data_IF_967087215174
#
_entry.id   IF_967087215174
#
_cell.length_a   1.000
_cell.length_b   1.000
_cell.length_c   1.000
_cell.angle_alpha   90.00
_cell.angle_beta   90.00
_cell.angle_gamma   90.00
#
_symmetry.space_group_name_H-M   'P 1'
#
loop_
_entity.id
_entity.type
_entity.pdbx_description
1 polymer ?
#
# COMPACT_ATOMS: atom_id res chain seq x y z
N UNK A 1 78.23 7.50 -4.22
CA UNK A 1 77.27 6.52 -5.05
C UNK A 1 76.37 6.53 -4.88
N UNK A 2 75.46 6.32 -5.82
CA UNK A 2 74.27 5.81 -6.15
C UNK A 2 72.92 6.41 -5.92
N UNK A 3 72.23 6.96 -6.22
CA UNK A 3 70.51 7.74 -6.24
C UNK A 3 70.31 6.36 -7.05
N UNK A 4 69.11 6.05 -6.55
CA UNK A 4 68.11 5.01 -7.04
C UNK A 4 66.04 6.14 -6.97
N UNK A 5 65.82 7.15 -7.95
CA UNK A 5 64.56 7.59 -8.00
C UNK A 5 63.45 6.44 -8.25
N UNK A 6 62.12 6.58 -7.36
CA UNK A 6 61.11 5.86 -7.83
C UNK A 6 60.22 6.48 -8.79
N UNK A 7 60.03 5.78 -9.76
CA UNK A 7 58.54 5.76 -10.88
C UNK A 7 57.56 6.76 -10.60
N UNK A 8 57.26 7.34 -11.11
CA UNK A 8 55.90 7.74 -10.34
C UNK A 8 55.05 7.53 -12.32
N UNK A 9 53.86 6.39 -11.68
CA UNK A 9 53.10 5.77 -13.31
C UNK A 9 51.81 6.71 -13.06
N UNK A 10 51.37 7.69 -14.01
CA UNK A 10 50.59 8.61 -14.55
C UNK A 10 49.75 7.41 -14.85
N UNK A 11 48.42 7.76 -14.48
CA UNK A 11 47.13 6.75 -15.39
C UNK A 11 46.26 7.82 -15.97
N UNK A 12 45.77 7.73 -16.92
CA UNK A 12 44.93 9.17 -17.77
C UNK A 12 43.49 8.39 -17.82
N UNK A 13 42.85 9.49 -17.72
CA UNK A 13 41.51 9.31 -17.83
C UNK A 13 41.32 9.01 -19.59
N UNK A 14 40.38 7.86 -20.02
CA UNK A 14 39.82 8.11 -21.17
C UNK A 14 38.08 7.71 -21.21
N UNK A 15 37.40 8.90 -21.54
CA UNK A 15 36.16 8.77 -21.64
C UNK A 15 36.00 8.61 -22.96
N UNK A 16 34.83 7.19 -23.24
CA UNK A 16 34.61 6.68 -24.83
C UNK A 16 32.75 6.90 -24.36
N UNK A 17 32.54 7.34 -25.45
CA UNK A 17 31.18 7.88 -25.98
C UNK A 17 30.61 7.02 -27.08
N UNK A 18 29.62 6.14 -26.50
CA UNK A 18 29.40 5.07 -27.59
C UNK A 18 27.54 5.61 -28.05
N UNK A 19 27.51 6.24 -28.79
CA UNK A 19 26.44 6.71 -29.71
C UNK A 19 25.34 5.24 -30.09
N UNK A 20 24.44 4.82 -29.67
CA UNK A 20 23.15 3.92 -29.98
C UNK A 20 22.72 4.69 -30.62
N UNK A 21 22.42 4.37 -32.25
CA UNK A 21 21.78 4.76 -33.66
C UNK A 21 20.43 4.14 -32.91
N UNK A 22 19.27 4.98 -33.02
CA UNK A 22 17.78 4.52 -33.24
C UNK A 22 17.47 4.19 -34.69
N UNK A 23 17.65 2.76 -34.18
CA UNK A 23 16.05 2.04 -35.80
C UNK A 23 14.90 2.63 -35.44
N UNK A 24 14.15 3.31 -35.84
CA UNK A 24 12.52 3.22 -35.86
C UNK A 24 11.99 2.15 -36.51
N UNK A 25 11.45 1.03 -35.98
CA UNK A 25 10.57 0.50 -37.22
C UNK A 25 9.16 0.22 -36.41
N UNK A 26 8.37 1.40 -37.58
CA UNK A 26 7.03 1.59 -37.30
C UNK A 26 5.96 0.04 -37.57
N UNK A 27 5.90 -0.34 -36.16
CA UNK A 27 4.50 -1.16 -36.05
C UNK A 27 4.08 -1.01 -34.64
N UNK A 28 2.44 -0.82 -34.99
CA UNK A 28 1.43 -0.72 -34.28
C UNK A 28 1.22 -1.82 -33.64
N UNK A 29 2.12 -2.43 -32.69
CA UNK A 29 1.05 -3.30 -31.46
C UNK A 29 1.05 -2.67 -29.89
N UNK A 30 -0.36 -2.54 -29.75
CA UNK A 30 -1.18 -1.54 -28.49
C UNK A 30 -0.09 -2.90 -27.53
N UNK A 31 0.86 -2.91 -27.13
CA UNK A 31 1.75 -3.44 -26.23
C UNK A 31 0.57 -3.14 -24.91
N UNK A 32 -0.41 -3.90 -24.57
CA UNK A 32 -0.82 -4.28 -22.95
C UNK A 32 0.47 -4.10 -22.14
N UNK A 33 0.40 -3.16 -20.89
CA UNK A 33 1.14 -3.36 -19.72
C UNK A 33 1.24 -4.48 -18.98
N UNK A 34 2.73 -5.32 -19.09
CA UNK A 34 2.63 -6.36 -19.12
C UNK A 34 2.22 -6.62 -17.02
N UNK A 35 1.22 -7.19 -17.05
CA UNK A 35 0.72 -7.17 -15.43
C UNK A 35 1.06 -8.39 -15.26
N UNK A 36 0.96 -9.04 -13.73
CA UNK A 36 1.18 -10.66 -13.51
C UNK A 36 0.08 -11.12 -13.92
N UNK A 37 0.46 -12.52 -14.24
CA UNK A 37 -0.26 -13.28 -15.27
C UNK A 37 -1.26 -13.94 -13.65
N UNK A 38 -2.46 -13.68 -13.94
CA UNK A 38 -2.98 -15.12 -12.68
C UNK A 38 -3.01 -16.47 -13.21
N UNK A 39 -3.64 -17.09 -12.19
CA UNK A 39 -3.41 -18.55 -12.65
C UNK A 39 -4.66 -19.12 -12.92
N UNK A 40 -4.31 -20.12 -14.08
CA UNK A 40 -5.66 -20.90 -14.49
C UNK A 40 -6.16 -21.50 -13.31
N UNK A 41 -7.93 -21.20 -13.30
CA UNK A 41 -8.49 -22.17 -12.17
C UNK A 41 -10.09 -22.59 -12.74
N UNK A 42 -10.05 -24.00 -12.35
CA UNK A 42 -10.79 -24.88 -12.93
C UNK A 42 -12.31 -25.06 -11.67
N UNK A 43 -13.53 -24.19 -12.18
CA UNK A 43 -14.91 -25.03 -11.58
C UNK A 43 -15.80 -25.54 -11.82
N UNK A 44 -16.66 -25.85 -11.86
CA UNK A 44 -17.97 -26.18 -12.11
C UNK A 44 -19.27 -25.14 -12.29
N UNK A 45 -19.50 -25.52 -13.63
CA UNK A 45 -20.62 -24.32 -14.21
C UNK A 45 -21.44 -25.06 -14.77
N UNK A 46 -22.58 -24.50 -14.35
CA UNK A 46 -23.80 -24.64 -15.22
C UNK A 46 -24.03 -24.03 -16.55
N UNK A 47 -24.07 -24.04 -17.90
CA UNK A 47 -24.66 -23.77 -18.78
C UNK A 47 -25.77 -24.36 -19.05
N UNK A 48 -26.88 -23.28 -19.58
CA UNK A 48 -28.20 -23.30 -20.13
C UNK A 48 -28.12 -22.74 -22.18
N UNK A 49 -28.02 -24.06 -22.78
CA UNK A 49 -27.93 -24.09 -24.08
C UNK A 49 -28.85 -23.05 -24.75
N UNK A 50 -29.27 -22.01 -25.91
CA UNK A 50 -30.62 -21.40 -26.60
C UNK A 50 -31.30 -22.24 -26.74
N UNK A 51 -32.84 -22.32 -26.35
CA UNK A 51 -33.89 -22.83 -26.36
C UNK A 51 -34.02 -22.84 -27.67
N UNK A 52 -33.37 -22.60 -28.58
CA UNK A 52 -33.44 -22.88 -30.19
C UNK A 52 -33.04 -24.89 -30.65
N UNK A 53 -31.88 -25.08 -29.44
CA UNK A 53 -31.07 -26.21 -29.71
C UNK A 53 -32.12 -27.36 -29.12
N UNK A 54 -32.96 -27.24 -28.69
CA UNK A 54 -33.44 -27.95 -27.91
C UNK A 54 -32.32 -29.01 -27.29
N UNK A 55 -31.59 -28.81 -26.45
CA UNK A 55 -30.60 -29.33 -25.56
C UNK A 55 -30.80 -29.28 -24.23
N UNK A 56 -30.52 -30.32 -23.18
CA UNK A 56 -30.81 -30.05 -21.87
C UNK A 56 -29.19 -28.64 -21.33
N UNK A 57 -29.85 -28.20 -20.09
CA UNK A 57 -28.53 -28.19 -19.63
C UNK A 57 -27.33 -28.71 -19.67
N UNK A 58 -26.25 -28.21 -19.36
CA UNK A 58 -25.01 -28.91 -19.27
C UNK A 58 -24.09 -28.47 -17.56
N UNK A 59 -23.85 -29.14 -17.26
CA UNK A 59 -22.48 -29.30 -15.92
C UNK A 59 -21.45 -29.48 -16.22
N UNK A 60 -20.80 -29.11 -16.43
CA UNK A 60 -19.02 -29.41 -16.57
C UNK A 60 -18.31 -28.38 -15.77
N UNK A 61 -17.28 -28.53 -16.18
CA UNK A 61 -15.51 -28.00 -16.00
C UNK A 61 -15.32 -26.51 -16.98
N UNK A 62 -15.26 -25.68 -16.24
CA UNK A 62 -14.52 -24.52 -16.99
C UNK A 62 -13.73 -24.30 -16.33
N UNK A 63 -12.89 -23.84 -17.20
CA UNK A 63 -11.25 -23.32 -17.00
C UNK A 63 -10.83 -21.93 -17.19
N UNK A 64 -10.42 -20.62 -16.54
CA UNK A 64 -10.67 -19.89 -16.40
C UNK A 64 -9.31 -18.95 -15.67
N UNK A 65 -9.06 -18.00 -16.61
CA UNK A 65 -7.88 -16.70 -16.22
C UNK A 65 -8.38 -15.25 -15.52
N UNK A 66 -8.10 -14.99 -14.50
CA UNK A 66 -8.44 -13.57 -14.20
C UNK A 66 -7.24 -13.04 -13.98
N UNK A 67 -6.77 -11.89 -14.53
CA UNK A 67 -5.84 -10.70 -14.06
C UNK A 67 -5.70 -9.37 -14.25
N UNK A 68 -5.00 -8.53 -13.41
CA UNK A 68 -4.76 -7.12 -13.72
C UNK A 68 -4.07 -6.46 -14.17
N UNK A 69 -4.41 -5.00 -14.46
CA UNK A 69 -2.79 -4.47 -15.09
C UNK A 69 -1.99 -3.80 -14.08
N UNK A 70 -2.40 -4.37 -12.70
CA UNK A 70 -2.15 -3.60 -11.48
C UNK A 70 -1.76 -4.55 -10.36
N UNK A 71 -1.00 -5.11 -10.22
CA UNK A 71 -0.66 -5.98 -8.52
C UNK A 71 -0.79 -4.99 -7.59
N UNK A 72 -0.26 -4.43 -7.66
CA UNK A 72 0.20 -3.25 -6.30
C UNK A 72 -0.59 -1.60 -6.59
N UNK A 73 -2.11 -1.50 -6.67
CA UNK A 73 -2.89 -0.25 -7.01
C UNK A 73 -2.76 0.50 -5.79
N UNK A 74 -3.20 1.55 -5.70
CA UNK A 74 -3.19 2.49 -4.96
C UNK A 74 -4.66 2.93 -4.10
N UNK A 75 -5.09 3.05 -3.22
CA UNK A 75 -6.21 3.45 -3.09
C UNK A 75 -6.45 5.12 -3.88
N UNK A 76 -7.79 4.81 -4.71
CA UNK A 76 -7.83 5.55 -5.49
C UNK A 76 -7.67 5.21 -7.29
N UNK A 77 -6.73 3.87 -6.93
CA UNK A 77 -6.49 3.74 -8.60
C UNK A 77 -7.77 2.56 -9.37
N UNK A 78 -7.73 3.24 -10.52
CA UNK A 78 -8.53 1.93 -11.37
C UNK A 78 -7.58 1.00 -12.19
N UNK A 79 -8.18 0.39 -12.19
CA UNK A 79 -7.60 -1.39 -12.14
C UNK A 79 -8.32 -2.19 -13.39
N UNK A 80 -7.39 -2.20 -14.50
CA UNK A 80 -8.36 -2.76 -15.65
C UNK A 80 -7.75 -4.40 -15.13
N UNK A 81 -9.32 -5.33 -15.64
CA UNK A 81 -8.99 -6.56 -15.03
C UNK A 81 -9.46 -7.50 -16.43
N UNK A 82 -8.79 -8.28 -16.29
CA UNK A 82 -8.67 -9.47 -17.74
C UNK A 82 -9.60 -10.53 -17.35
N UNK A 83 -10.70 -11.29 -17.84
CA UNK A 83 -10.61 -12.44 -17.29
C UNK A 83 -10.64 -13.03 -18.65
N UNK A 84 -9.89 -14.01 -19.09
CA UNK A 84 -9.85 -14.91 -19.83
C UNK A 84 -10.79 -16.64 -19.60
N UNK A 85 -11.82 -16.99 -19.99
CA UNK A 85 -12.55 -18.58 -20.42
C UNK A 85 -11.25 -19.23 -21.29
N UNK A 86 -10.50 -19.96 -20.60
CA UNK A 86 -9.50 -21.00 -21.61
C UNK A 86 -10.30 -22.19 -22.28
N UNK A 87 -11.31 -22.45 -21.62
CA UNK A 87 -12.30 -23.42 -22.22
C UNK A 87 -13.55 -23.14 -21.14
N UNK A 88 -14.60 -23.18 -22.06
CA UNK A 88 -16.11 -23.44 -21.99
C UNK A 88 -16.10 -24.52 -21.41
N UNK A 89 -17.41 -24.62 -20.20
CA UNK A 89 -17.94 -25.81 -19.84
C UNK A 89 -18.70 -26.13 -21.25
N UNK A 90 -19.47 -25.08 -22.35
CA UNK A 90 -19.97 -25.55 -22.53
C UNK A 90 -19.41 -25.45 -24.25
N UNK A 91 -19.91 -26.13 -25.19
CA UNK A 91 -19.82 -26.64 -27.14
C UNK A 91 -21.01 -25.73 -27.59
N UNK A 92 -20.46 -25.64 -29.25
CA UNK A 92 -21.51 -25.19 -29.98
C UNK A 92 -22.48 -26.47 -30.33
N UNK A 93 -23.69 -26.11 -30.06
CA UNK A 93 -24.83 -26.72 -29.64
C UNK A 93 -25.32 -27.55 -31.10
N UNK A 94 -24.84 -26.75 -32.10
CA UNK A 94 -25.22 -27.36 -33.26
C UNK A 94 -24.19 -28.02 -34.37
N UNK A 95 -25.37 -28.58 -35.14
CA UNK A 95 -24.27 -29.50 -36.46
C UNK A 95 -23.35 -28.15 -37.16
N UNK A 96 -24.35 -27.12 -37.30
CA UNK A 96 -23.66 -26.55 -38.63
C UNK A 96 -22.62 -25.23 -37.32
N UNK A 97 -21.39 -25.03 -38.50
CA UNK A 97 -20.68 -24.18 -38.02
C UNK A 97 -20.82 -22.68 -37.85
N UNK A 98 -20.84 -22.48 -36.40
CA UNK A 98 -20.75 -20.85 -36.35
C UNK A 98 -19.95 -19.90 -37.12
N UNK A 99 -20.21 -18.87 -37.88
CA UNK A 99 -19.19 -18.07 -38.55
C UNK A 99 -18.40 -17.36 -37.47
N UNK A 100 -17.09 -16.73 -38.21
CA UNK A 100 -16.29 -15.92 -37.43
C UNK A 100 -17.49 -14.35 -37.27
N UNK A 101 -16.86 -14.19 -35.83
CA UNK A 101 -17.10 -12.47 -35.21
C UNK A 101 -18.63 -12.32 -34.75
N UNK A 102 -18.95 -13.56 -34.50
CA UNK A 102 -20.60 -12.95 -34.35
C UNK A 102 -20.75 -13.43 -32.58
N UNK A 103 -19.82 -13.57 -31.44
CA UNK A 103 -20.12 -14.13 -30.11
C UNK A 103 -19.49 -12.52 -29.68
N UNK A 104 -20.04 -12.47 -28.66
CA UNK A 104 -19.86 -11.38 -27.51
C UNK A 104 -19.46 -12.15 -26.45
N UNK A 105 -18.63 -12.16 -25.63
CA UNK A 105 -18.78 -12.71 -24.24
C UNK A 105 -19.04 -11.64 -22.97
N UNK A 106 -19.80 -11.54 -22.62
CA UNK A 106 -20.30 -11.13 -20.71
C UNK A 106 -19.78 -11.84 -20.15
N UNK A 107 -19.17 -11.23 -18.54
CA UNK A 107 -18.96 -12.41 -17.27
C UNK A 107 -19.00 -10.96 -15.95
N UNK A 108 -19.19 -11.65 -15.41
CA UNK A 108 -18.78 -11.07 -13.70
C UNK A 108 -17.26 -11.37 -13.23
N UNK A 109 -16.50 -10.63 -12.82
CA UNK A 109 -15.49 -10.81 -11.45
C UNK A 109 -15.73 -10.54 -10.18
N UNK A 110 -15.54 -11.52 -9.22
CA UNK A 110 -15.95 -10.90 -8.02
C UNK A 110 -14.56 -10.96 -6.99
N UNK A 111 -14.97 -9.83 -6.65
CA UNK A 111 -13.81 -9.34 -5.42
C UNK A 111 -14.24 -9.95 -4.26
N UNK A 112 -13.43 -10.22 -3.42
CA UNK A 112 -13.04 -10.57 -2.26
C UNK A 112 -11.64 -9.80 -1.42
N UNK A 113 -11.90 -10.10 0.21
CA UNK A 113 -10.57 -9.52 0.69
C UNK A 113 -10.99 -8.02 1.48
N UNK A 114 -10.26 -7.42 1.22
CA UNK A 114 -10.15 -5.95 1.48
C UNK A 114 -11.47 -5.13 1.25
N UNK A 115 -11.45 -5.54 -0.11
CA UNK A 115 -12.78 -5.23 -0.98
C UNK A 115 -13.59 -6.00 -1.36
N UNK A 116 -15.05 -5.35 -1.36
CA UNK A 116 -15.60 -6.80 -1.94
C UNK A 116 -16.40 -6.25 -3.23
N UNK A 117 -17.23 -7.06 -3.90
CA UNK A 117 -18.17 -6.30 -5.51
C UNK A 117 -18.07 -7.19 -6.34
N UNK A 118 -18.50 -7.24 -7.48
CA UNK A 118 -18.72 -7.77 -8.58
C UNK A 118 -18.16 -6.65 -9.61
N UNK A 119 -17.29 -7.29 -10.58
CA UNK A 119 -17.42 -6.12 -11.35
C UNK A 119 -17.90 -6.81 -13.20
N UNK A 120 -18.37 -6.12 -13.84
CA UNK A 120 -18.83 -6.62 -14.86
C UNK A 120 -17.93 -6.56 -16.00
N UNK A 121 -17.66 -7.45 -17.30
CA UNK A 121 -16.49 -7.26 -17.84
C UNK A 121 -17.19 -7.98 -18.93
N UNK A 122 -16.94 -7.46 -20.22
CA UNK A 122 -17.12 -7.20 -21.52
C UNK A 122 -16.30 -7.92 -22.60
N UNK A 123 -16.51 -8.66 -23.57
CA UNK A 123 -15.14 -8.81 -24.65
C UNK A 123 -15.61 -8.60 -25.90
N UNK A 124 -14.75 -8.18 -26.94
CA UNK A 124 -15.15 -7.71 -28.11
C UNK A 124 -16.03 -8.83 -28.88
N UNK A 125 -16.66 -8.06 -29.89
CA UNK A 125 -16.60 -9.40 -30.58
C UNK A 125 -16.70 -10.13 -32.37
N UNK A 126 -15.69 -11.19 -31.32
CA UNK A 126 -14.41 -11.87 -31.94
C UNK A 126 -14.77 -12.95 -31.90
N UNK A 127 -14.23 -14.07 -32.90
CA UNK A 127 -14.38 -15.35 -32.59
C UNK A 127 -13.86 -16.09 -33.78
N UNK A 128 -12.84 -17.17 -34.19
CA UNK A 128 -12.73 -17.78 -34.87
C UNK A 128 -13.98 -18.76 -35.09
N UNK A 129 -13.96 -19.17 -36.98
CA UNK A 129 -15.27 -19.88 -36.56
C UNK A 129 -15.37 -21.37 -36.02
N UNK A 130 -16.27 -21.51 -35.34
CA UNK A 130 -16.70 -22.33 -34.50
C UNK A 130 -17.06 -23.57 -35.20
N UNK A 131 -16.67 -24.80 -35.05
CA UNK A 131 -17.04 -26.26 -36.29
C UNK A 131 -18.46 -26.99 -35.27
N UNK A 132 -19.40 -27.48 -35.87
CA UNK A 132 -20.47 -28.23 -35.15
C UNK A 132 -19.98 -28.82 -33.95
N UNK A 133 -20.31 -29.10 -33.43
CA UNK A 133 -20.69 -29.71 -32.10
C UNK A 133 -18.84 -29.31 -31.49
N UNK A 134 -18.04 -28.35 -32.05
CA UNK A 134 -17.23 -28.19 -31.73
C UNK A 134 -16.71 -27.26 -29.89
N UNK A 135 -15.48 -27.65 -28.78
CA UNK A 135 -15.56 -26.29 -28.14
C UNK A 135 -15.60 -25.28 -28.56
N UNK A 136 -16.23 -23.95 -27.48
CA UNK A 136 -15.99 -22.57 -28.18
C UNK A 136 -14.31 -22.16 -27.98
N UNK A 137 -13.79 -21.73 -28.41
CA UNK A 137 -12.52 -20.60 -28.70
C UNK A 137 -12.10 -20.62 -27.07
N UNK A 138 -10.99 -20.11 -27.12
CA UNK A 138 -11.10 -19.00 -25.32
C UNK A 138 -11.31 -17.96 -25.92
N UNK A 139 -11.94 -17.19 -25.12
CA UNK A 139 -12.17 -15.77 -25.31
C UNK A 139 -11.75 -15.04 -23.97
N UNK A 140 -11.35 -13.39 -24.78
CA UNK A 140 -11.41 -12.89 -23.09
C UNK A 140 -12.06 -11.39 -22.46
N UNK A 141 -12.48 -11.22 -21.47
CA UNK A 141 -12.93 -10.09 -21.35
C UNK A 141 -12.35 -9.18 -20.78
N UNK A 142 -12.58 -7.92 -20.40
CA UNK A 142 -12.24 -6.37 -19.93
C UNK A 142 -13.14 -5.76 -19.20
N UNK A 143 -13.23 -5.55 -18.06
CA UNK A 143 -13.74 -4.18 -16.78
C UNK A 143 -12.78 -3.65 -15.98
N UNK A 144 -13.26 -2.92 -15.43
CA UNK A 144 -12.72 -1.67 -14.71
C UNK A 144 -13.08 -1.73 -12.90
N UNK A 145 -12.27 -1.51 -12.07
CA UNK A 145 -12.94 -1.56 -10.57
C UNK A 145 -12.02 0.05 -10.13
N UNK A 146 -12.86 0.70 -9.54
CA UNK A 146 -12.06 1.64 -8.33
C UNK A 146 -11.23 0.66 -7.31
N UNK A 147 -10.04 0.80 -6.56
CA UNK A 147 -9.70 0.65 -5.18
C UNK A 147 -10.21 2.02 -4.49
N UNK A 148 -10.58 1.32 -3.19
CA UNK A 148 -11.64 2.30 -2.10
C UNK A 148 -10.72 2.01 -1.09
N UNK A 149 -10.51 0.91 -0.53
CA UNK A 149 -9.84 0.48 0.49
C UNK A 149 -8.28 -0.14 0.55
N UNK A 150 -7.27 -0.20 0.99
CA UNK A 150 -6.07 -0.62 1.63
C UNK A 150 -6.34 -2.11 1.96
N UNK A 151 -4.87 -2.70 1.01
CA UNK A 151 -4.93 -4.27 1.77
C UNK A 151 -5.49 -5.10 0.80
N UNK A 152 -5.25 -6.70 0.55
CA UNK A 152 -5.35 -7.69 -0.05
C UNK A 152 -7.10 -7.89 -0.68
N UNK A 153 -6.66 -7.73 -1.86
CA UNK A 153 -8.48 -7.60 -3.13
C UNK A 153 -8.79 -9.28 -3.67
N UNK A 154 -8.89 -10.48 -3.49
CA UNK A 154 -9.06 -11.43 -4.65
C UNK A 154 -10.09 -11.02 -5.36
N UNK A 155 -9.15 -11.68 -6.54
CA UNK A 155 -9.72 -11.67 -7.98
C UNK A 155 -10.18 -13.33 -8.31
N UNK A 156 -11.27 -13.74 -8.53
CA UNK A 156 -12.21 -14.96 -9.14
C UNK A 156 -13.22 -14.71 -9.79
N UNK A 157 -13.13 -15.69 -11.23
CA UNK A 157 -13.81 -16.11 -11.93
C UNK A 157 -15.52 -16.04 -11.67
N UNK A 158 -16.67 -15.18 -12.00
CA UNK A 158 -17.93 -15.35 -11.51
C UNK A 158 -18.45 -15.89 -13.16
N UNK A 159 -20.00 -15.78 -13.00
CA UNK A 159 -21.03 -16.27 -14.02
C UNK A 159 -20.43 -15.67 -15.60
N UNK A 160 -20.68 -16.08 -16.70
CA UNK A 160 -20.66 -15.66 -17.81
C UNK A 160 -21.43 -16.04 -19.15
N UNK A 161 -21.77 -15.35 -20.03
CA UNK A 161 -22.45 -15.51 -21.18
C UNK A 161 -21.66 -15.54 -21.99
N UNK A 162 -22.11 -16.43 -23.23
CA UNK A 162 -21.84 -16.44 -24.60
C UNK A 162 -22.88 -16.42 -25.14
N UNK A 163 -22.79 -14.95 -25.77
CA UNK A 163 -23.60 -13.89 -26.52
C UNK A 163 -23.43 -14.44 -28.48
N UNK A 164 -24.23 -15.11 -29.19
CA UNK A 164 -24.23 -14.89 -30.25
C UNK A 164 -24.84 -14.01 -31.48
N UNK A 165 -24.94 -13.41 -31.98
CA UNK A 165 -24.88 -12.30 -32.95
C UNK A 165 -25.42 -12.64 -34.60
N UNK A 166 -25.62 -13.54 -34.99
CA UNK A 166 -25.81 -13.50 -36.28
C UNK A 166 -26.89 -13.63 -37.24
N UNK A 167 -28.48 -14.83 -37.06
CA UNK A 167 -29.54 -15.04 -37.86
C UNK A 167 -30.39 -14.49 -36.67
N UNK A 168 -30.07 -15.04 -35.22
CA UNK A 168 -30.41 -14.58 -34.06
C UNK A 168 -29.98 -14.40 -33.33
N UNK A 169 -30.29 -13.86 -32.46
CA UNK A 169 -29.52 -13.67 -31.01
C UNK A 169 -29.78 -14.72 -29.90
N UNK A 170 -28.78 -15.20 -29.57
CA UNK A 170 -28.77 -16.21 -28.84
C UNK A 170 -27.71 -15.91 -27.52
N UNK A 171 -28.07 -16.53 -26.22
CA UNK A 171 -27.84 -16.41 -24.82
C UNK A 171 -27.05 -17.92 -24.76
N UNK A 172 -26.25 -18.40 -24.23
CA UNK A 172 -25.64 -19.09 -23.36
C UNK A 172 -24.83 -18.76 -22.00
N UNK A 173 -25.74 -18.58 -21.00
CA UNK A 173 -25.54 -18.01 -19.81
C UNK A 173 -25.10 -19.58 -18.99
N UNK A 174 -23.69 -19.19 -18.32
CA UNK A 174 -22.95 -20.26 -17.76
C UNK A 174 -23.19 -19.77 -16.23
N UNK A 175 -23.24 -20.20 -15.49
CA UNK A 175 -23.44 -19.76 -13.82
C UNK A 175 -22.30 -20.78 -13.49
N UNK A 176 -21.69 -20.45 -11.86
CA UNK A 176 -20.60 -20.79 -11.40
C UNK A 176 -21.63 -21.84 -10.28
N UNK A 177 -21.43 -23.82 -10.13
CA UNK A 177 -22.21 -23.87 -9.26
C UNK A 177 -22.27 -23.79 -7.91
N UNK A 178 -20.64 -23.50 -7.43
CA UNK A 178 -20.35 -23.62 -5.95
C UNK A 178 -19.68 -21.80 -6.27
N UNK A 179 -20.51 -20.85 -5.70
CA UNK A 179 -19.87 -19.37 -5.87
C UNK A 179 -19.39 -19.19 -4.84
N UNK A 180 -18.13 -18.33 -4.20
CA UNK A 180 -16.70 -17.69 -5.45
C UNK A 180 -16.34 -18.77 -6.02
N UNK A 181 -15.75 -18.62 -7.10
CA UNK A 181 -14.94 -19.90 -7.78
C UNK A 181 -13.66 -19.63 -7.52
N UNK A 182 -12.60 -20.35 -7.24
CA UNK A 182 -11.30 -20.28 -6.60
C UNK A 182 -10.74 -18.91 -7.43
N UNK A 183 -9.52 -18.23 -6.19
CA UNK A 183 -9.09 -17.21 -6.58
C UNK A 183 -8.34 -17.57 -7.83
N UNK A 184 -8.29 -16.78 -8.85
CA UNK A 184 -7.46 -16.69 -9.97
C UNK A 184 -6.21 -15.97 -9.67
N UNK A 185 -6.58 -14.64 -9.34
CA UNK A 185 -5.44 -13.82 -8.61
C UNK A 185 -5.81 -12.85 -7.49
N UNK A 186 -4.28 -12.45 -6.77
CA UNK A 186 -4.59 -11.41 -5.91
C UNK A 186 -3.93 -9.85 -6.06
N UNK A 187 -4.33 -9.39 -5.80
CA UNK A 187 -3.52 -7.77 -5.80
C UNK A 187 -3.47 -7.01 -4.54
N UNK A 188 -2.41 -6.46 -4.07
CA UNK A 188 -2.30 -6.03 -2.71
C UNK A 188 -2.42 -4.44 -2.90
N UNK A 189 -3.42 -3.41 -2.24
CA UNK A 189 -4.33 -2.35 -2.51
C UNK A 189 -3.11 -1.50 -1.31
N UNK A 190 -2.14 -0.33 -1.72
CA UNK A 190 -1.40 0.40 -0.66
C UNK A 190 -2.31 1.86 -0.18
N UNK A 191 -2.15 2.19 0.83
CA UNK A 191 -2.88 3.39 1.21
C UNK A 191 -2.09 3.94 0.30
N UNK A 192 -2.83 5.20 -0.39
CA UNK A 192 -2.39 5.97 -1.19
C UNK A 192 -1.82 7.42 -0.74
N UNK A 193 -1.32 7.52 0.05
CA UNK A 193 -0.72 8.81 0.53
C UNK A 193 0.46 8.40 0.63
N UNK A 194 1.39 9.07 0.07
CA UNK A 194 2.84 9.18 0.00
C UNK A 194 2.98 9.04 1.64
N UNK A 195 3.78 8.56 2.06
CA UNK A 195 4.38 8.68 3.61
C UNK A 195 4.75 9.98 3.59
N UNK A 196 4.41 11.19 4.07
CA UNK A 196 4.51 12.39 3.68
C UNK A 196 6.36 12.39 5.09
N UNK A 197 7.41 12.41 3.58
CA UNK A 197 8.56 12.31 4.78
C UNK A 197 9.10 14.07 5.33
N UNK A 198 8.70 15.08 5.05
CA UNK A 198 8.74 16.14 5.42
C UNK A 198 9.47 16.40 6.76
N UNK A 199 10.21 16.78 7.23
CA UNK A 199 10.84 17.41 8.58
C UNK A 199 10.98 18.22 9.41
N UNK A 200 10.46 18.43 10.29
CA UNK A 200 11.47 20.01 10.75
C UNK A 200 11.95 20.05 12.22
N UNK A 201 13.48 20.99 12.20
CA UNK A 201 13.76 20.97 13.74
C UNK A 201 13.65 22.42 14.28
N UNK A 202 13.98 22.33 15.35
CA UNK A 202 13.78 24.22 16.01
C UNK A 202 15.10 24.14 17.02
N UNK A 203 15.85 25.19 16.50
CA UNK A 203 17.26 25.77 17.06
C UNK A 203 16.92 25.91 18.53
N UNK A 204 15.54 26.34 19.49
CA UNK A 204 15.10 25.69 20.52
C UNK A 204 13.65 25.27 20.90
N UNK A 205 13.69 24.23 21.73
CA UNK A 205 12.26 24.19 22.06
C UNK A 205 11.68 24.98 22.82
N UNK A 206 11.97 26.24 23.44
CA UNK A 206 11.16 27.27 24.59
C UNK A 206 12.01 28.74 23.86
N UNK A 207 11.17 29.85 24.11
CA UNK A 207 11.62 31.01 24.11
C UNK A 207 10.80 32.33 24.35
N UNK A 208 11.26 33.60 24.69
CA UNK A 208 9.91 33.99 25.48
C UNK A 208 9.24 34.98 24.52
N UNK A 209 8.27 35.47 24.78
CA UNK A 209 6.77 36.01 24.26
C UNK A 209 7.79 37.07 23.18
N UNK A 210 7.89 37.03 21.75
CA UNK A 210 8.39 38.32 21.20
C UNK A 210 9.68 37.38 20.58
N UNK A 211 10.33 36.51 21.39
CA UNK A 211 11.61 35.84 20.51
C UNK A 211 11.76 35.43 19.26
N UNK A 212 12.12 35.42 18.29
CA UNK A 212 12.94 34.64 17.26
C UNK A 212 12.92 33.40 17.23
N UNK A 213 12.34 32.28 16.73
CA UNK A 213 13.06 30.77 17.12
C UNK A 213 13.55 30.31 15.28
N UNK A 214 14.38 29.58 15.21
CA UNK A 214 15.07 29.77 13.53
C UNK A 214 14.17 28.15 13.51
N UNK A 215 13.70 27.53 12.30
CA UNK A 215 12.79 26.37 12.33
C UNK A 215 13.60 26.40 10.78
N UNK A 216 13.69 24.67 10.98
CA UNK A 216 14.83 24.66 9.92
C UNK A 216 13.93 23.10 9.50
N UNK A 217 14.19 23.13 7.63
CA UNK A 217 13.14 21.65 7.68
C UNK A 217 14.15 21.26 6.36
N UNK A 218 13.50 20.12 6.13
CA UNK A 218 14.07 19.21 4.81
C UNK A 218 12.93 18.31 4.43
N UNK A 219 13.01 17.95 3.61
CA UNK A 219 12.08 17.14 2.07
C UNK A 219 10.85 17.47 1.55
N UNK A 220 11.13 19.22 1.68
CA UNK A 220 10.30 20.01 0.90
C UNK A 220 10.20 20.21 -0.68
N UNK A 221 9.33 20.23 -1.44
CA UNK A 221 9.44 20.83 -3.13
C UNK A 221 10.50 21.95 -3.16
N UNK A 222 11.55 21.57 -3.62
CA UNK A 222 12.65 22.31 -4.44
C UNK A 222 11.68 23.93 -5.21
N UNK A 223 12.04 24.79 -4.22
CA UNK A 223 11.90 25.76 -4.78
C UNK A 223 10.31 27.05 -4.24
N UNK A 224 9.93 26.08 -3.14
CA UNK A 224 8.46 26.39 -2.92
C UNK A 224 8.53 27.25 -1.33
N UNK A 225 7.07 27.85 -2.04
CA UNK A 225 7.53 28.87 -0.49
C UNK A 225 6.43 27.81 0.31
N UNK A 226 7.45 28.48 1.63
CA UNK A 226 6.94 27.27 2.62
C UNK A 226 6.41 28.12 3.89
N UNK A 227 5.08 27.96 4.65
CA UNK A 227 4.36 28.99 5.60
C UNK A 227 5.00 28.13 6.95
N UNK A 228 5.58 28.80 8.08
CA UNK A 228 6.25 28.72 9.10
C UNK A 228 4.55 29.28 9.92
N UNK A 229 4.01 28.47 10.87
CA UNK A 229 3.49 29.31 11.51
C UNK A 229 3.06 28.30 13.26
N UNK A 230 2.59 29.12 13.94
CA UNK A 230 2.31 28.68 15.62
C UNK A 230 1.31 27.82 15.96
N UNK A 231 1.67 26.83 16.59
CA UNK A 231 -0.23 26.30 16.96
C UNK A 231 -0.51 26.00 18.47
N UNK A 232 -1.33 26.29 18.68
CA UNK A 232 -1.97 26.34 20.37
C UNK A 232 -2.70 24.59 19.84
N UNK A 233 -2.35 23.31 20.51
CA UNK A 233 -2.37 22.03 19.81
C UNK A 233 -2.83 21.87 18.43
N UNK A 234 -4.43 22.22 17.74
CA UNK A 234 -4.58 22.08 16.64
C UNK A 234 -4.92 23.63 15.61
N UNK A 235 -4.88 24.24 16.45
CA UNK A 235 -5.39 25.75 16.02
C UNK A 235 -4.41 26.15 15.67
N UNK A 236 -4.54 26.90 14.54
CA UNK A 236 -3.44 27.95 14.40
C UNK A 236 -3.34 29.29 14.96
N UNK A 237 -1.68 29.74 15.25
CA UNK A 237 -2.02 30.83 16.12
C UNK A 237 -1.90 32.43 14.83
N UNK A 238 -1.88 33.35 15.50
CA UNK A 238 -1.43 34.64 14.75
C UNK A 238 0.05 34.67 13.90
N UNK A 239 1.27 34.01 14.63
CA UNK A 239 2.26 34.01 14.66
C UNK A 239 2.89 33.19 13.28
N UNK A 240 3.31 33.58 11.89
CA UNK A 240 3.24 32.98 10.67
C UNK A 240 4.80 34.07 10.16
N UNK A 241 5.30 33.47 9.35
CA UNK A 241 6.41 33.60 8.64
C UNK A 241 6.28 33.02 7.65
N UNK A 242 7.28 33.11 6.17
CA UNK A 242 7.64 32.76 5.15
C UNK A 242 8.56 32.37 4.95
N UNK A 243 9.49 31.47 4.35
CA UNK A 243 10.71 31.17 3.80
C UNK A 243 10.88 30.20 2.66
N UNK A 244 11.63 30.15 1.81
CA UNK A 244 11.99 29.42 0.67
C UNK A 244 12.68 28.71 0.99
N UNK A 245 12.43 27.09 0.23
CA UNK A 245 13.05 25.84 -0.02
C UNK A 245 14.14 26.21 -0.73
N UNK A 246 14.89 25.97 -1.21
CA UNK A 246 15.89 25.69 -1.51
C UNK A 246 16.40 24.79 -2.61
N UNK A 247 16.76 24.22 -3.73
CA UNK A 247 17.08 23.24 -4.61
C UNK A 247 17.08 21.83 -4.34
N UNK A 248 17.68 21.55 -2.79
CA UNK A 248 17.74 20.03 -2.21
C UNK A 248 16.01 20.14 -1.38
N UNK A 249 15.15 20.91 -1.19
CA UNK A 249 13.75 21.01 -0.60
C UNK A 249 14.29 21.32 1.18
N UNK A 250 14.71 22.03 1.44
CA UNK A 250 16.01 22.18 2.75
C UNK A 250 15.55 23.68 3.15
N UNK A 251 15.18 23.90 3.62
CA UNK A 251 15.22 25.48 4.40
C UNK A 251 15.67 25.59 5.97
N UNK A 252 16.09 27.07 6.04
CA UNK A 252 16.35 27.68 8.07
C UNK A 252 15.39 29.18 7.60
N UNK A 253 14.58 29.26 8.08
CA UNK A 253 13.94 30.49 8.80
C UNK A 253 13.50 30.78 10.05
N UNK A 254 13.10 32.10 10.45
CA UNK A 254 12.92 32.50 11.85
C UNK A 254 11.43 32.59 12.36
N UNK A 255 10.82 32.00 13.11
CA UNK A 255 9.54 32.62 13.66
C UNK A 255 9.27 33.45 14.72
N UNK A 256 9.08 34.68 14.82
CA UNK A 256 8.26 35.55 16.33
C UNK A 256 7.49 34.92 16.83
N UNK A 257 7.57 34.42 18.21
CA UNK A 257 6.23 33.71 18.51
C UNK A 257 5.86 34.81 19.52
N UNK A 258 4.97 34.81 19.59
CA UNK A 258 4.07 36.21 20.42
C UNK A 258 2.76 35.52 21.16
N UNK A 259 1.97 34.34 20.56
CA UNK A 259 1.28 33.83 21.53
C UNK A 259 1.35 32.97 22.31
N UNK A 260 1.52 33.63 23.44
CA UNK A 260 1.43 32.14 24.57
C UNK A 260 1.18 30.85 25.01
N UNK A 261 -0.06 31.39 24.17
CA UNK A 261 -0.25 29.48 23.84
C UNK A 261 -0.34 28.62 22.79
N UNK A 262 1.02 29.28 22.39
CA UNK A 262 1.68 28.30 21.48
C UNK A 262 2.46 27.15 22.01
N UNK A 263 1.95 25.75 21.56
CA UNK A 263 2.75 24.67 22.06
C UNK A 263 3.20 23.56 21.27
N UNK A 264 3.52 23.89 19.22
CA UNK A 264 3.93 23.75 18.75
C UNK A 264 4.27 24.70 17.45
N UNK A 265 5.22 24.56 16.76
CA UNK A 265 5.46 24.76 15.21
C UNK A 265 5.37 24.21 14.29
N UNK A 266 4.55 24.50 13.16
CA UNK A 266 4.76 23.72 11.87
C UNK A 266 5.02 24.64 10.89
N UNK A 267 5.64 23.84 9.78
CA UNK A 267 6.09 24.11 8.15
C UNK A 267 5.19 23.36 7.19
N UNK A 268 4.45 24.35 6.10
CA UNK A 268 3.80 24.03 5.33
C UNK A 268 3.94 24.35 3.83
N UNK A 269 3.76 23.48 2.85
CA UNK A 269 3.46 24.45 1.51
C UNK A 269 2.35 24.59 0.86
N UNK A 270 2.35 26.14 0.70
CA UNK A 270 0.67 26.67 0.29
C UNK A 270 0.48 27.30 1.15
N UNK A 271 -1.21 28.36 0.86
CA UNK A 271 -1.59 29.10 1.40
C UNK A 271 -2.35 28.91 3.31
N UNK A 272 -2.30 27.40 3.43
CA UNK A 272 -3.25 26.48 4.53
C UNK A 272 -2.79 25.25 5.09
N UNK A 273 -2.63 24.91 6.09
CA UNK A 273 -2.31 24.15 6.48
C UNK A 273 -2.65 22.62 5.75
N UNK A 274 -2.23 21.63 5.42
CA UNK A 274 -2.18 20.36 4.81
C UNK A 274 -1.41 19.27 5.44
N UNK A 275 -1.96 17.97 6.04
CA UNK A 275 -0.82 17.34 6.45
C UNK A 275 -0.08 16.40 5.41
N UNK A 276 -0.29 16.47 4.14
CA UNK A 276 0.43 15.93 2.84
C UNK A 276 1.64 16.68 2.46
N UNK A 277 1.57 18.24 2.81
CA UNK A 277 2.43 19.17 2.60
C UNK A 277 3.13 19.86 3.80
N UNK A 278 2.37 19.41 4.74
CA UNK A 278 3.44 19.63 5.83
C UNK A 278 4.66 19.32 6.62
N UNK A 279 4.99 20.16 7.75
CA UNK A 279 6.25 18.86 8.61
C UNK A 279 5.90 19.77 10.37
N UNK A 280 6.03 18.73 11.31
CA UNK A 280 5.44 19.38 12.41
C UNK A 280 4.13 18.61 12.82
N UNK A 281 3.22 18.94 13.57
CA UNK A 281 4.29 20.18 14.60
C UNK A 281 5.66 19.58 15.63
N UNK A 282 6.76 20.44 15.47
CA UNK A 282 7.36 20.30 16.73
C UNK A 282 7.22 20.93 18.30
N UNK A 283 7.23 21.05 18.82
CA UNK A 283 7.09 21.13 20.09
C UNK A 283 7.80 22.21 20.78
N UNK A 284 7.05 23.51 21.34
CA UNK A 284 7.81 25.04 21.28
C UNK A 284 6.56 25.20 22.64
N UNK A 285 7.67 25.39 23.14
CA UNK A 285 7.06 26.34 24.67
C UNK A 285 7.33 27.86 24.67
N UNK A 286 6.32 28.47 25.26
CA UNK A 286 6.72 30.38 25.24
C UNK A 286 6.44 30.50 27.02
N UNK A 287 7.51 31.19 27.44
CA UNK A 287 7.85 31.41 28.62
C UNK A 287 7.14 32.91 28.80
N UNK A 288 6.17 32.90 29.75
CA UNK A 288 5.03 33.91 30.28
C UNK A 288 6.25 35.10 31.35
N UNK A 289 6.71 36.25 30.87
CA UNK A 289 7.13 36.60 31.16
C UNK A 289 6.32 38.07 31.80
N UNK A 290 4.82 38.52 31.77
CA UNK A 290 4.35 38.87 32.58
C UNK A 290 4.70 39.36 33.64
N UNK A 291 5.07 40.95 33.59
CA UNK A 291 5.17 41.72 35.62
C UNK A 291 3.83 41.54 36.10
N UNK A 292 4.45 41.00 37.60
CA UNK A 292 3.52 40.65 38.32
C UNK A 292 3.03 42.40 39.27
N UNK A 293 2.27 42.16 40.31
CA UNK A 293 2.04 43.39 40.86
C UNK A 293 2.59 43.63 42.37
N UNK A 294 3.27 44.55 42.97
CA UNK A 294 4.36 45.03 43.89
C UNK A 294 3.61 43.66 44.88
N UNK A 295 4.42 43.48 45.45
CA UNK A 295 4.53 43.04 46.54
C UNK A 295 3.75 41.37 46.08
N UNK A 296 3.64 40.78 45.30
CA UNK A 296 3.58 39.47 44.67
C UNK A 296 4.25 38.82 44.09
N UNK A 297 4.45 37.60 44.22
CA UNK A 297 5.49 36.52 43.96
C UNK A 297 4.73 35.73 42.68
N UNK A 298 5.60 35.72 41.83
CA UNK A 298 5.14 34.49 40.15
C UNK A 298 5.47 33.12 40.78
N UNK A 299 4.87 32.39 40.91
CA UNK A 299 5.27 30.68 40.62
C UNK A 299 5.40 30.06 39.45
N UNK A 300 6.42 29.63 39.47
CA UNK A 300 6.63 29.35 37.62
C UNK A 300 7.22 27.66 37.96
N UNK A 301 6.74 27.03 37.02
CA UNK A 301 7.11 25.66 36.95
C UNK A 301 7.02 25.51 34.90
N UNK A 302 7.74 24.19 35.31
CA UNK A 302 8.36 24.19 33.34
C UNK A 302 8.28 22.65 33.06
N UNK A 303 7.36 21.85 32.24
CA UNK A 303 7.08 20.95 32.05
C UNK A 303 8.33 20.57 30.91
N UNK A 304 9.19 19.75 31.20
CA UNK A 304 10.31 19.79 29.53
C UNK A 304 9.55 18.51 28.89
N UNK A 305 9.97 18.68 27.64
CA UNK A 305 9.34 17.35 26.56
C UNK A 305 10.65 16.59 26.79
N UNK A 306 9.59 14.86 27.05
CA UNK A 306 10.58 13.58 26.74
C UNK A 306 10.56 13.55 25.13
N UNK A 307 10.66 12.16 24.59
CA UNK A 307 11.10 11.78 23.33
C UNK A 307 9.96 10.77 22.95
N UNK A 308 9.61 10.41 22.08
CA UNK A 308 8.95 9.35 20.65
C UNK A 308 9.93 8.22 21.32
N UNK A 309 9.61 7.30 22.11
CA UNK A 309 10.84 6.06 21.86
C UNK A 309 9.62 4.76 21.62
N UNK A 310 10.64 3.56 21.14
CA UNK A 310 9.60 2.28 21.35
C UNK A 310 10.75 1.22 21.81
N UNK A 311 10.30 0.19 22.45
CA UNK A 311 10.65 -1.09 23.30
C UNK A 311 9.65 -2.09 22.93
N UNK A 312 10.44 -3.04 22.81
CA UNK A 312 10.36 -4.46 22.30
C UNK A 312 9.88 -5.37 23.72
N UNK A 313 9.33 -6.16 24.08
CA UNK A 313 9.63 -7.43 24.78
C UNK A 313 10.13 -8.36 24.38
N UNK A 314 10.89 -8.89 23.44
CA UNK A 314 11.34 -10.07 23.09
C UNK A 314 11.70 -9.38 21.23
N UNK A 315 13.26 -10.27 21.30
CA UNK A 315 13.29 -10.37 19.92
C UNK A 315 13.41 -11.39 18.81
N UNK A 316 12.68 -12.38 19.21
CA UNK A 316 12.45 -13.55 18.24
C UNK A 316 11.23 -14.24 18.28
N UNK A 317 10.15 -14.35 17.89
CA UNK A 317 8.93 -14.86 17.92
C UNK A 317 8.93 -16.43 17.12
N UNK A 318 8.46 -17.25 17.60
CA UNK A 318 8.24 -18.45 16.74
C UNK A 318 6.91 -18.73 16.39
N UNK A 319 6.64 -19.19 14.98
CA UNK A 319 5.53 -19.13 14.52
C UNK A 319 5.08 -21.10 14.59
N UNK A 320 3.81 -21.44 14.18
CA UNK A 320 3.73 -22.91 14.16
C UNK A 320 4.20 -23.33 13.31
N UNK A 321 4.56 -24.65 13.25
CA UNK A 321 4.68 -25.95 12.53
C UNK A 321 3.53 -25.72 10.83
N UNK A 322 4.23 -26.16 10.04
CA UNK A 322 3.22 -26.76 9.26
C UNK A 322 3.49 -28.24 8.46
N UNK A 323 2.74 -28.64 8.32
CA UNK A 323 3.35 -30.33 7.30
C UNK A 323 3.27 -30.21 6.36
N UNK A 324 4.48 -31.21 6.15
CA UNK A 324 4.83 -31.16 4.41
C UNK A 324 4.06 -31.82 3.66
N UNK A 325 3.25 -31.31 2.44
CA UNK A 325 2.75 -31.79 1.25
C UNK A 325 1.47 -30.79 1.66
N UNK A 326 1.15 -30.33 3.05
CA UNK A 326 -0.24 -29.65 3.12
C UNK A 326 0.05 -28.22 3.05
N UNK A 327 0.97 -27.57 3.26
CA UNK A 327 1.15 -26.30 3.12
C UNK A 327 0.06 -25.40 4.35
N UNK A 328 0.07 -24.06 4.23
CA UNK A 328 -1.20 -23.39 4.99
C UNK A 328 -0.35 -22.70 5.95
N UNK A 329 -1.42 -22.39 6.87
CA UNK A 329 -0.82 -20.73 7.67
C UNK A 329 0.06 -21.04 9.14
N UNK A 330 0.89 -20.96 9.14
CA UNK A 330 2.02 -20.82 10.22
C UNK A 330 1.64 -19.87 10.61
N UNK A 331 1.57 -19.44 12.14
CA UNK A 331 0.28 -18.93 13.03
C UNK A 331 1.63 -18.28 14.35
N UNK A 332 0.99 -17.33 14.70
CA UNK A 332 2.64 -16.75 16.26
C UNK A 332 1.75 -15.16 16.42
N UNK A 333 2.07 -15.12 17.39
CA UNK A 333 1.88 -13.54 18.41
C UNK A 333 3.23 -12.57 18.14
N UNK A 334 3.13 -11.36 17.59
CA UNK A 334 4.43 -10.34 17.80
C UNK A 334 4.67 -10.06 19.13
N UNK A 335 5.87 -10.27 19.50
CA UNK A 335 6.12 -9.34 21.00
C UNK A 335 5.65 -8.24 21.30
N UNK A 336 5.02 -7.96 22.17
CA UNK A 336 4.49 -6.73 22.51
C UNK A 336 5.69 -5.21 22.10
N UNK A 337 4.88 -4.53 21.71
CA UNK A 337 5.54 -3.35 21.47
C UNK A 337 5.40 -1.85 22.31
N UNK A 338 5.81 -1.49 23.68
CA UNK A 338 5.57 -0.47 24.18
C UNK A 338 5.80 0.52 23.69
N UNK A 339 4.99 1.81 22.85
CA UNK A 339 5.28 3.04 22.01
C UNK A 339 4.93 4.30 23.47
N UNK A 340 6.33 5.07 23.96
CA UNK A 340 5.77 6.34 24.83
C UNK A 340 6.32 7.66 23.90
N UNK A 341 5.26 8.32 23.98
CA UNK A 341 5.09 8.98 23.39
C UNK A 341 5.32 10.47 24.27
N UNK A 342 6.44 11.07 25.04
CA UNK A 342 6.44 12.53 25.73
C UNK A 342 6.70 13.46 25.18
N UNK A 343 6.20 13.59 24.12
CA UNK A 343 6.79 14.88 23.37
C UNK A 343 6.13 15.74 23.63
N UNK A 344 4.89 15.63 24.59
CA UNK A 344 3.77 16.55 24.81
C UNK A 344 3.51 18.14 23.98
N UNK A 345 3.68 17.33 22.61
CA UNK A 345 3.33 18.78 21.61
C UNK A 345 1.94 18.07 20.52
N UNK A 346 1.46 18.62 19.80
CA UNK A 346 0.42 17.98 18.71
C UNK A 346 0.79 17.18 17.98
N UNK A 347 2.01 16.45 18.02
CA UNK A 347 2.38 15.59 16.44
C UNK A 347 2.30 14.02 17.23
N UNK A 348 1.07 13.64 16.27
CA UNK A 348 1.07 11.98 16.52
C UNK A 348 2.33 11.13 15.84
N UNK A 349 2.08 9.88 16.01
CA UNK A 349 3.39 9.32 15.54
C UNK A 349 2.64 7.66 14.64
N UNK A 350 3.58 7.38 14.05
CA UNK A 350 3.10 6.37 13.10
C UNK A 350 4.36 5.15 13.14
N UNK A 351 3.81 3.96 13.53
CA UNK A 351 4.36 1.99 13.85
C UNK A 351 4.20 1.40 12.66
N UNK A 352 5.32 1.60 11.65
CA UNK A 352 5.04 0.23 10.60
C UNK A 352 6.29 -0.79 10.86
N UNK A 353 5.69 -1.60 10.31
CA UNK A 353 6.62 -3.17 9.62
C UNK A 353 6.87 -3.43 8.43
N UNK A 354 7.78 -4.23 8.21
CA UNK A 354 8.29 -4.83 6.59
C UNK A 354 9.20 -6.01 7.11
N UNK A 355 8.83 -6.89 6.45
CA UNK A 355 9.65 -8.23 6.50
C UNK A 355 10.32 -8.72 5.29
N UNK A 356 11.60 -9.34 5.94
CA UNK A 356 12.52 -9.74 4.76
C UNK A 356 11.88 -11.26 3.64
N UNK A 357 12.45 -12.10 3.18
CA UNK A 357 11.85 -12.87 2.72
C UNK A 357 12.27 -14.16 3.55
N UNK A 358 11.49 -15.50 3.78
CA UNK A 358 12.10 -16.13 4.99
C UNK A 358 12.75 -16.91 4.30
N UNK A 359 14.43 -17.41 4.86
CA UNK A 359 15.31 -18.12 4.11
C UNK A 359 15.34 -19.58 5.06
N UNK A 360 15.71 -20.85 4.02
CA UNK A 360 15.71 -21.75 4.96
C UNK A 360 16.26 -23.06 4.28
N UNK A 361 16.50 -24.41 4.54
CA UNK A 361 17.33 -25.18 3.62
C UNK A 361 16.54 -25.58 2.39
N UNK A 362 17.78 -25.16 1.07
CA UNK A 362 17.34 -25.52 -0.25
C UNK A 362 15.97 -24.60 -0.74
N UNK A 363 15.23 -23.56 -0.23
CA UNK A 363 14.15 -23.02 -0.72
C UNK A 363 13.71 -21.53 0.61
N UNK A 364 13.30 -20.63 -0.62
CA UNK A 364 12.68 -19.57 0.03
C UNK A 364 10.93 -19.18 0.27
N UNK A 365 10.45 -18.56 1.09
CA UNK A 365 9.12 -18.34 1.11
C UNK A 365 9.39 -16.38 1.09
N UNK A 366 8.59 -16.23 0.03
CA UNK A 366 8.37 -14.62 -0.27
C UNK A 366 7.60 -14.32 1.45
N UNK A 367 8.25 -12.80 1.37
CA UNK A 367 8.12 -11.96 2.49
C UNK A 367 6.55 -11.22 2.21
N UNK A 368 5.98 -11.44 0.94
CA UNK A 368 4.55 -11.13 1.07
C UNK A 368 3.56 -12.28 1.54
N UNK A 369 3.79 -13.13 1.79
CA UNK A 369 3.09 -14.62 2.52
C UNK A 369 3.20 -14.25 3.55
N UNK A 370 3.87 -13.63 4.84
CA UNK A 370 3.54 -12.84 6.02
C UNK A 370 2.40 -11.87 6.10
N UNK A 371 1.15 -12.20 6.58
CA UNK A 371 0.39 -11.20 7.28
C UNK A 371 0.45 -10.80 8.55
N UNK A 372 -0.66 -9.88 8.57
CA UNK A 372 -0.85 -9.47 10.13
C UNK A 372 -1.98 -9.12 10.65
N UNK A 373 -2.63 -9.55 12.18
CA UNK A 373 -3.88 -8.58 12.15
C UNK A 373 -3.35 -8.05 13.82
N UNK A 374 -3.01 -6.57 13.50
CA UNK A 374 -2.53 -5.70 14.29
C UNK A 374 -3.83 -5.17 15.86
N UNK A 375 -3.47 -4.91 16.73
CA UNK A 375 -4.06 -4.34 18.11
C UNK A 375 -3.48 -3.29 18.91
N UNK A 376 -4.16 -2.50 19.05
CA UNK A 376 -3.43 -1.34 19.97
C UNK A 376 -4.38 -1.13 21.02
N UNK A 377 -3.66 -0.81 22.36
CA UNK A 377 -4.38 -0.38 23.32
C UNK A 377 -3.79 0.95 23.97
N UNK A 378 -4.38 1.64 24.59
CA UNK A 378 -4.14 3.11 25.23
C UNK A 378 -4.10 2.90 26.92
N UNK A 379 -2.79 3.23 27.36
CA UNK A 379 -3.18 3.56 28.54
C UNK A 379 -4.01 4.53 29.36
N UNK A 380 -4.53 4.30 30.19
CA UNK A 380 -5.06 4.95 30.96
C UNK A 380 -4.47 6.08 31.35
N UNK A 381 -5.25 7.69 30.96
CA UNK A 381 -4.79 8.78 31.31
C UNK A 381 -3.42 9.30 30.27
N UNK A 382 -3.00 8.36 29.31
CA UNK A 382 -3.09 9.09 27.80
C UNK A 382 -3.73 10.44 27.09
N UNK A 383 -3.11 11.35 26.50
CA UNK A 383 -3.73 11.93 26.11
C UNK A 383 -4.29 11.23 24.63
N UNK A 384 -3.56 10.63 24.15
CA UNK A 384 -3.82 10.20 22.59
C UNK A 384 -4.39 8.68 22.69
N UNK A 385 -5.68 8.47 21.61
CA UNK A 385 -5.87 7.70 21.07
C UNK A 385 -5.40 6.49 20.18
N UNK A 386 -4.51 5.12 20.51
CA UNK A 386 -4.05 4.59 19.66
C UNK A 386 -5.31 3.93 18.52
N UNK A 387 -4.89 3.85 17.60
CA UNK A 387 -5.56 2.93 16.61
C UNK A 387 -4.40 2.15 16.05
N UNK A 388 -5.01 0.83 16.26
CA UNK A 388 -4.40 -0.61 15.32
C UNK A 388 -4.80 -0.39 13.42
N UNK A 389 -3.67 -0.78 12.83
CA UNK A 389 -3.19 -0.66 11.59
C UNK A 389 -4.50 -1.98 11.03
N UNK A 390 -4.35 -1.90 9.72
CA UNK A 390 -5.26 -2.72 9.44
C UNK A 390 -5.03 -4.16 8.82
N UNK A 391 -5.54 -5.13 9.52
CA UNK A 391 -5.15 -6.72 8.75
C UNK A 391 -4.61 -6.69 7.46
N UNK A 392 -3.48 -7.52 7.17
CA UNK A 392 -3.37 -7.85 5.81
C UNK A 392 -1.60 -7.95 5.85
N UNK A 393 -1.20 -8.49 4.41
CA UNK A 393 0.20 -8.55 4.07
C UNK A 393 1.14 -7.66 4.46
N UNK A 394 2.06 -7.74 5.33
CA UNK A 394 3.11 -7.16 5.86
C UNK A 394 4.23 -7.09 4.22
N UNK A 395 4.87 -7.96 4.19
CA UNK A 395 6.05 -7.84 2.92
C UNK A 395 7.47 -7.48 3.26
N UNK A 396 7.29 -6.78 1.64
CA UNK A 396 8.93 -5.69 1.43
C UNK A 396 8.37 -4.44 1.92
N UNK A 397 7.03 -4.09 1.27
CA UNK A 397 6.66 -2.97 0.97
C UNK A 397 6.39 -2.54 2.20
N UNK A 398 5.92 -3.48 3.51
CA UNK A 398 6.07 -3.11 4.86
C UNK A 398 4.15 -2.73 4.78
N UNK A 399 3.78 -2.45 6.20
CA UNK A 399 2.68 -2.09 6.43
C UNK A 399 2.26 -1.03 7.65
N UNK A 400 1.20 -0.47 8.00
CA UNK A 400 1.01 0.38 9.42
C UNK A 400 0.76 -0.90 10.52
N UNK A 401 1.29 -1.09 11.38
CA UNK A 401 0.71 -1.34 12.90
C UNK A 401 -0.08 -1.06 13.45
N UNK A 402 0.18 0.14 14.16
CA UNK A 402 -0.59 0.87 15.03
C UNK A 402 -0.10 2.45 14.85
N UNK A 403 -0.91 3.41 14.98
CA UNK A 403 -0.58 4.23 15.49
C UNK A 403 -1.71 5.73 15.96
N UNK A 404 -0.82 6.89 15.83
CA UNK A 404 -1.86 7.96 16.88
C UNK A 404 -2.26 9.15 15.66
N UNK A 405 -3.10 9.91 15.44
CA UNK A 405 -3.08 10.85 14.66
C UNK A 405 -2.62 12.28 15.39
N UNK A 406 -2.27 13.07 14.43
CA UNK A 406 -2.12 14.52 15.25
C UNK A 406 -3.12 14.78 16.09
N UNK A 407 -3.75 15.73 16.73
CA UNK A 407 -4.38 16.42 17.81
C UNK A 407 -4.21 17.26 18.51
N UNK A 408 -4.95 18.33 19.17
CA UNK A 408 -4.59 19.28 20.34
C UNK A 408 -3.11 19.04 21.03
N UNK A 409 -3.25 18.17 21.72
CA UNK A 409 -2.34 17.31 22.94
C UNK A 409 -2.17 15.83 22.35
N UNK A 410 -0.95 15.82 21.94
CA UNK A 410 -0.72 14.40 21.81
C UNK A 410 0.45 13.65 22.96
N UNK A 411 0.59 11.99 22.97
CA UNK A 411 1.05 11.50 24.09
C UNK A 411 0.69 10.54 24.87
N UNK A 412 1.57 10.06 25.52
CA UNK A 412 1.09 8.60 26.53
C UNK A 412 1.55 7.65 26.16
N UNK A 413 1.36 6.34 26.79
CA UNK A 413 1.58 4.97 26.70
C UNK A 413 1.00 4.07 25.76
N UNK A 414 1.41 3.57 25.31
CA UNK A 414 0.83 2.66 23.98
C UNK A 414 1.16 0.60 24.23
N UNK A 415 0.28 0.08 24.56
CA UNK A 415 0.96 -1.37 23.49
C UNK A 415 0.34 -1.53 22.48
N UNK A 416 1.16 -2.64 21.67
CA UNK A 416 0.84 -2.72 20.02
C UNK A 416 1.09 -4.01 19.79
N UNK A 417 0.28 -4.55 19.53
CA UNK A 417 0.36 -6.27 19.28
C UNK A 417 -0.10 -6.74 17.89
N UNK A 418 -0.31 -8.19 17.36
CA UNK A 418 -0.27 -8.68 16.20
C UNK A 418 -0.21 -10.27 16.31
N UNK A 419 -1.26 -10.61 15.48
CA UNK A 419 -1.25 -11.74 15.51
C UNK A 419 -0.61 -12.15 13.96
N UNK A 420 0.40 -12.76 13.45
CA UNK A 420 0.92 -13.29 12.44
C UNK A 420 0.38 -14.95 12.17
N UNK A 421 0.23 -14.45 10.54
CA UNK A 421 0.24 -15.36 9.50
C UNK A 421 0.97 -15.50 8.75
N UNK A 422 2.15 -16.60 8.23
CA UNK A 422 2.85 -17.00 6.80
C UNK A 422 2.28 -18.27 6.46
N UNK A 423 2.25 -17.55 4.97
CA UNK A 423 1.39 -19.02 4.39
C UNK A 423 2.32 -19.94 3.42
N UNK A 424 2.69 -21.15 4.10
CA UNK A 424 3.55 -21.93 4.01
C UNK A 424 2.93 -23.01 2.47
N UNK A 425 3.52 -22.48 1.74
CA UNK A 425 4.03 -23.56 0.33
C UNK A 425 4.06 -24.88 0.75
N UNK A 426 2.79 -25.86 0.92
CA UNK A 426 2.89 -27.57 0.97
C UNK A 426 3.80 -28.01 0.46
N UNK A 427 4.78 -27.83 -0.51
CA UNK A 427 5.72 -28.32 -0.47
C UNK A 427 7.30 -27.66 -0.37
N UNK A 428 7.00 -26.93 0.23
CA UNK A 428 8.28 -26.26 1.42
C UNK A 428 9.04 -27.19 1.81
N UNK A 429 10.60 -27.65 1.25
CA UNK A 429 11.31 -28.53 2.01
C UNK A 429 11.49 -28.19 3.42
N UNK A 430 10.82 -29.13 4.27
CA UNK A 430 11.33 -29.55 5.52
C UNK A 430 12.07 -28.68 6.22
N UNK A 431 12.35 -28.05 7.08
CA UNK A 431 13.45 -27.30 8.01
C UNK A 431 13.48 -26.18 8.90
N UNK A 432 14.13 -25.28 9.35
CA UNK A 432 13.67 -23.81 9.92
C UNK A 432 13.94 -22.71 8.66
N UNK A 433 13.07 -21.93 9.04
CA UNK A 433 12.83 -20.77 8.01
C UNK A 433 12.97 -19.50 8.71
N UNK A 434 13.44 -18.38 8.38
CA UNK A 434 14.02 -17.49 8.64
C UNK A 434 13.79 -15.97 8.13
N UNK A 435 13.27 -15.11 8.95
CA UNK A 435 12.70 -13.77 8.05
C UNK A 435 12.69 -12.90 9.01
N UNK A 436 13.48 -11.73 8.81
CA UNK A 436 13.65 -10.49 9.70
C UNK A 436 12.35 -8.84 9.81
N UNK A 437 11.59 -9.24 10.91
CA UNK A 437 10.96 -8.33 10.67
C UNK A 437 11.54 -6.86 11.61
N UNK A 438 11.33 -5.99 10.64
CA UNK A 438 11.92 -4.65 10.94
C UNK A 438 10.82 -3.67 11.66
N UNK A 439 10.76 -3.03 12.34
CA UNK A 439 9.59 -2.17 12.85
C UNK A 439 10.21 -0.78 13.17
N UNK A 440 9.41 0.23 12.30
CA UNK A 440 10.10 1.75 12.55
C UNK A 440 9.22 2.53 12.97
N UNK A 441 9.59 3.49 13.89
CA UNK A 441 8.53 4.53 14.80
C UNK A 441 9.09 5.98 14.19
N UNK A 442 8.07 6.63 13.73
CA UNK A 442 8.21 8.17 13.03
C UNK A 442 7.02 8.79 13.76
#
# INVERSE_FOLDING_TARGET
MGPTPRRARRWRWASLLGAAALAVTAGGALACPAGAAGTNVDFATHCIPPAVAGIPPIDGTTTANVSADKTSPKVGDTVTVTYTVVTAAASNPTDLALPADIMTPTGKVTLGGAQSGDITVTGPKKNPPVPGKAAFPSFSMTGTFTVTKAGQITLSPGDYNIHTSYILELDTPCTVITPPAPVSQTVTATDGTPANTRAISLGSASGDAGAGVTVSGKNFTPGAAVTLAGRAGDKQTADTATVTANAQGSFSGSLVVNDKATTGIVAYEGASWNPDKGAGPAAYAVNDNTPVPAGSQKLTTTVKAGTLSMSQAGDSVALSGVDFGQGGASTGSLNTVTVKDFRGGPAGWSLTGKVTDFTGPGARIDAGRLSWTPACATKAGSPSTCKAGSAGTVGNAGATLASTADGTLTGGEFTVDARLSLDVPAFTPPGAYSGVLTLTLT
#
